data_IF_574839662279
#
_entry.id   IF_574839662279
#
_cell.length_a   1.000
_cell.length_b   1.000
_cell.length_c   1.000
_cell.angle_alpha   90.00
_cell.angle_beta   90.00
_cell.angle_gamma   90.00
#
_symmetry.space_group_name_H-M   'P 1'
#
loop_
_entity.id
_entity.type
_entity.pdbx_description
1 polymer ?
#
# COMPACT_ATOMS: atom_id res chain seq x y z
N UNK A 1 -10.59 -4.48 -2.38
CA UNK A 1 -11.31 -4.85 -3.40
C UNK A 1 -10.95 -5.75 -3.24
N UNK A 2 -11.64 -7.01 -2.66
CA UNK A 2 -10.78 -8.35 -2.51
C UNK A 2 -10.76 -9.24 -3.90
N UNK A 3 -9.64 -9.00 -4.32
CA UNK A 3 -9.77 -10.05 -6.12
C UNK A 3 -9.80 -11.82 -5.46
N UNK A 4 -11.41 -11.80 -5.58
CA UNK A 4 -12.24 -13.20 -5.36
C UNK A 4 -11.81 -13.79 -7.05
N UNK A 5 -10.86 -14.42 -7.35
CA UNK A 5 -10.19 -15.91 -7.97
C UNK A 5 -11.45 -16.87 -8.00
N UNK A 6 -12.61 -16.69 -9.26
CA UNK A 6 -13.49 -17.38 -9.56
C UNK A 6 -13.07 -18.59 -9.79
N UNK A 7 -13.85 -19.73 -9.74
CA UNK A 7 -13.30 -21.30 -10.13
C UNK A 7 -13.73 -21.28 -11.82
N UNK A 8 -14.62 -20.61 -11.94
CA UNK A 8 -14.87 -20.33 -13.62
C UNK A 8 -13.74 -19.53 -14.31
N UNK A 9 -13.11 -18.75 -13.79
CA UNK A 9 -12.17 -17.96 -14.11
C UNK A 9 -10.51 -18.83 -14.48
N UNK A 10 -10.35 -19.68 -13.23
CA UNK A 10 -9.56 -20.33 -13.44
C UNK A 10 -9.55 -21.66 -14.53
N UNK A 11 -11.05 -22.23 -14.65
CA UNK A 11 -11.15 -23.12 -16.02
C UNK A 11 -11.21 -22.45 -16.79
N UNK A 12 -11.34 -21.32 -17.42
CA UNK A 12 -11.21 -20.75 -18.04
C UNK A 12 -9.74 -20.15 -19.00
N UNK A 13 -8.62 -20.01 -17.91
CA UNK A 13 -7.53 -19.65 -17.70
C UNK A 13 -6.85 -21.09 -18.48
N UNK A 14 -7.08 -21.87 -18.02
CA UNK A 14 -6.65 -23.58 -17.43
C UNK A 14 -7.22 -24.02 -19.54
N UNK A 15 -8.13 -24.10 -19.82
CA UNK A 15 -8.65 -24.28 -20.94
C UNK A 15 -8.18 -23.11 -22.38
N UNK A 16 -7.91 -22.06 -22.22
CA UNK A 16 -7.10 -21.55 -23.00
C UNK A 16 -5.45 -21.70 -23.04
N UNK A 17 -4.59 -21.60 -21.87
CA UNK A 17 -3.37 -22.47 -21.86
C UNK A 17 -3.56 -23.63 -22.83
N UNK A 18 -4.59 -24.74 -22.03
CA UNK A 18 -4.40 -25.44 -23.52
C UNK A 18 -4.50 -25.73 -24.59
N UNK A 19 -5.30 -24.88 -25.00
CA UNK A 19 -5.17 -24.66 -26.38
C UNK A 19 -4.33 -24.06 -27.13
N UNK A 20 -3.76 -23.08 -26.14
CA UNK A 20 -2.70 -22.30 -27.11
C UNK A 20 -1.43 -23.28 -27.20
N UNK A 21 -1.22 -24.24 -26.33
CA UNK A 21 -0.04 -25.10 -26.51
C UNK A 21 0.11 -26.25 -27.64
N UNK A 22 -1.06 -26.53 -27.77
CA UNK A 22 -1.50 -27.42 -29.16
C UNK A 22 -1.45 -26.66 -30.71
N UNK A 23 -1.33 -25.39 -30.35
CA UNK A 23 -1.29 -24.60 -31.58
C UNK A 23 0.16 -24.10 -32.11
N UNK A 24 1.34 -24.75 -31.42
CA UNK A 24 2.28 -24.44 -31.76
C UNK A 24 2.85 -22.91 -31.66
N UNK A 25 2.12 -21.72 -30.43
CA UNK A 25 2.19 -20.66 -30.04
C UNK A 25 3.69 -19.85 -29.70
N UNK A 26 4.30 -19.17 -30.39
CA UNK A 26 5.39 -18.83 -30.35
C UNK A 26 5.75 -18.08 -29.13
N UNK A 27 6.94 -18.17 -28.46
CA UNK A 27 6.84 -17.96 -27.00
C UNK A 27 7.11 -16.33 -27.13
N UNK A 28 7.17 -15.55 -27.80
CA UNK A 28 7.63 -14.32 -28.32
C UNK A 28 6.15 -13.13 -27.86
N UNK A 29 4.94 -14.40 -28.12
CA UNK A 29 3.98 -13.42 -28.45
C UNK A 29 2.81 -13.35 -26.54
N UNK A 30 3.05 -14.63 -26.14
CA UNK A 30 2.70 -14.64 -24.30
C UNK A 30 3.17 -12.91 -23.88
N UNK A 31 4.47 -12.81 -24.45
CA UNK A 31 4.70 -11.84 -23.45
C UNK A 31 4.39 -10.76 -23.66
N UNK A 32 3.75 -10.37 -24.27
CA UNK A 32 3.22 -9.45 -25.09
C UNK A 32 1.51 -9.06 -24.21
N UNK A 33 1.21 -10.25 -24.31
CA UNK A 33 0.40 -9.99 -23.39
C UNK A 33 0.21 -9.73 -21.33
N UNK A 34 1.06 -10.80 -20.92
CA UNK A 34 1.85 -10.33 -19.50
C UNK A 34 1.87 -9.17 -19.57
N UNK A 35 2.69 -7.92 -20.20
CA UNK A 35 2.84 -6.68 -20.34
C UNK A 35 1.81 -5.81 -20.29
N UNK A 36 0.58 -5.92 -21.11
CA UNK A 36 -0.16 -5.71 -21.35
C UNK A 36 -1.84 -5.67 -20.04
N UNK A 37 -1.39 -6.70 -19.12
CA UNK A 37 -1.42 -6.68 -17.74
C UNK A 37 -1.18 -6.09 -16.47
N UNK A 38 -0.47 -5.38 -16.30
CA UNK A 38 0.37 -4.24 -15.89
C UNK A 38 -1.09 -2.92 -15.71
N UNK A 39 -2.44 -3.72 -15.64
CA UNK A 39 -3.14 -2.32 -15.14
C UNK A 39 -2.59 -1.57 -14.56
N UNK A 40 -2.52 -0.11 -14.33
CA UNK A 40 -2.28 0.72 -13.90
C UNK A 40 -2.92 0.56 -12.75
N UNK A 41 -1.80 0.21 -11.43
CA UNK A 41 -2.79 0.27 -10.53
C UNK A 41 -3.95 1.90 -10.44
N UNK A 42 -5.10 1.66 -9.93
CA UNK A 42 -6.33 2.84 -9.55
C UNK A 42 -5.33 4.10 -8.49
N UNK A 43 -5.14 5.09 -9.39
CA UNK A 43 -4.25 6.16 -8.80
C UNK A 43 -5.11 6.29 -6.97
N UNK A 44 -5.09 5.76 -5.98
CA UNK A 44 -5.25 6.05 -5.37
C UNK A 44 -5.41 7.31 -4.66
N UNK A 45 -6.79 7.86 -4.59
CA UNK A 45 -7.07 9.46 -4.47
C UNK A 45 -7.14 9.71 -2.73
N UNK A 46 -7.07 9.21 -1.90
CA UNK A 46 -6.45 9.63 -0.54
C UNK A 46 -5.05 9.42 -0.02
N UNK A 47 -4.74 9.90 0.94
CA UNK A 47 -3.52 10.08 1.87
C UNK A 47 -3.80 8.94 2.83
N UNK A 48 -3.10 7.98 2.79
CA UNK A 48 -3.05 6.72 3.17
C UNK A 48 -1.58 7.28 4.73
N UNK A 49 -2.24 7.55 6.42
CA UNK A 49 -1.59 7.61 7.23
C UNK A 49 -2.21 6.93 8.72
N UNK A 50 -0.60 7.17 9.76
CA UNK A 50 -0.93 6.57 11.11
C UNK A 50 -1.74 7.50 12.06
N UNK A 51 -2.72 7.07 12.82
CA UNK A 51 -3.38 7.67 13.65
C UNK A 51 -2.32 7.36 15.28
N UNK A 52 -1.68 8.25 15.59
CA UNK A 52 -0.60 8.31 16.68
C UNK A 52 -1.19 7.51 17.72
N UNK A 53 -2.62 7.79 18.17
CA UNK A 53 -3.41 6.89 19.38
C UNK A 53 -3.18 5.09 18.94
N UNK A 54 -2.88 4.61 17.89
CA UNK A 54 -2.42 3.38 17.41
C UNK A 54 -1.29 2.42 18.24
N UNK A 55 -0.37 3.79 17.99
CA UNK A 55 1.02 3.40 18.96
C UNK A 55 1.16 4.31 20.26
N UNK A 56 -0.19 4.68 21.04
CA UNK A 56 -0.17 5.02 22.36
C UNK A 56 0.64 5.05 23.61
N UNK A 57 1.44 3.64 23.48
CA UNK A 57 2.49 2.89 24.54
C UNK A 57 3.88 3.78 24.46
N UNK A 58 3.81 3.87 23.24
CA UNK A 58 5.52 4.20 22.47
C UNK A 58 5.89 5.64 22.73
N UNK A 59 7.05 5.64 22.47
CA UNK A 59 7.53 7.22 22.54
C UNK A 59 7.34 7.97 21.08
N UNK A 60 7.07 9.23 20.63
CA UNK A 60 7.25 9.65 19.92
C UNK A 60 8.26 9.84 18.27
N UNK A 61 9.34 9.47 18.71
CA UNK A 61 10.58 8.53 18.35
C UNK A 61 10.33 7.56 17.33
N UNK A 62 9.70 6.61 18.50
CA UNK A 62 9.82 5.14 18.02
C UNK A 62 8.32 4.67 17.15
N UNK A 63 7.12 5.76 17.26
CA UNK A 63 6.04 5.86 16.90
C UNK A 63 6.22 6.66 15.25
N UNK A 64 7.42 7.67 15.15
CA UNK A 64 7.68 7.87 13.70
C UNK A 64 8.82 6.66 12.95
N UNK A 65 9.54 6.57 13.49
CA UNK A 65 10.82 4.75 12.79
C UNK A 65 9.36 3.58 12.45
N UNK A 66 8.66 3.44 13.16
CA UNK A 66 7.61 2.14 13.10
C UNK A 66 6.52 2.79 11.85
N UNK A 67 5.91 3.72 11.83
CA UNK A 67 5.44 4.61 10.60
C UNK A 67 5.78 4.50 9.41
N UNK A 68 7.69 4.98 9.80
CA UNK A 68 8.55 5.07 8.45
C UNK A 68 9.03 3.76 7.88
N UNK A 69 8.88 2.69 8.77
CA UNK A 69 9.13 1.26 8.63
C UNK A 69 8.12 0.38 7.90
N UNK A 70 6.55 0.86 8.02
CA UNK A 70 5.79 0.34 7.57
C UNK A 70 5.36 1.37 6.10
N UNK A 71 6.11 2.47 5.70
CA UNK A 71 5.78 3.38 4.48
C UNK A 71 5.01 4.35 4.48
N UNK A 72 4.43 4.47 5.71
CA UNK A 72 2.94 5.93 6.07
C UNK A 72 3.88 6.74 6.62
N UNK A 73 3.86 7.55 5.00
CA UNK A 73 4.24 8.98 4.77
C UNK A 73 3.20 10.33 5.90
N UNK A 74 2.29 9.97 6.36
CA UNK A 74 1.43 10.86 6.67
C UNK A 74 1.17 10.27 8.61
N UNK A 75 1.01 11.23 9.64
CA UNK A 75 0.86 10.54 10.86
C UNK A 75 -0.33 11.96 11.12
N UNK A 76 -0.96 11.74 12.52
CA UNK A 76 -2.02 12.51 12.96
C UNK A 76 -1.34 12.71 14.31
N UNK A 77 -1.14 13.16 15.19
CA UNK A 77 -0.41 13.09 16.23
C UNK A 77 -1.64 13.24 17.64
N UNK A 78 -1.94 13.14 18.34
CA UNK A 78 -3.17 12.78 19.25
C UNK A 78 -2.29 13.64 20.69
N UNK A 79 -2.75 13.75 21.58
CA UNK A 79 -2.77 14.72 22.70
C UNK A 79 -1.93 14.00 23.55
N UNK A 80 -1.08 12.63 23.59
CA UNK A 80 0.02 11.73 24.36
C UNK A 80 1.49 11.98 23.61
N UNK A 81 1.21 12.50 22.31
CA UNK A 81 2.53 12.72 21.56
C UNK A 81 2.67 14.22 20.99
N UNK A 82 1.47 14.89 21.20
CA UNK A 82 1.38 16.48 21.12
C UNK A 82 -0.12 16.67 21.87
N UNK A 83 0.56 17.41 23.28
CA UNK A 83 -0.35 17.96 23.91
C UNK A 83 -1.49 19.39 23.33
N UNK A 84 -2.37 19.66 23.86
CA UNK A 84 -3.49 20.56 23.28
C UNK A 84 -2.50 21.78 23.57
N UNK A 85 -2.07 21.78 24.61
CA UNK A 85 -2.16 22.96 25.63
C UNK A 85 0.14 22.93 25.05
N UNK A 86 0.34 22.70 24.15
CA UNK A 86 1.98 22.92 23.78
C UNK A 86 2.23 24.20 23.09
N UNK A 87 2.74 24.22 23.57
CA UNK A 87 3.69 26.43 23.24
C UNK A 87 4.22 25.78 21.63
N UNK A 88 3.81 27.04 21.11
CA UNK A 88 4.54 27.26 19.62
C UNK A 88 6.31 26.51 19.21
N UNK A 89 6.86 27.08 20.37
CA UNK A 89 8.00 26.36 20.08
C UNK A 89 8.40 24.84 20.99
N UNK A 90 7.29 23.80 21.19
CA UNK A 90 7.14 22.58 21.25
C UNK A 90 6.41 22.17 20.12
N UNK A 91 5.37 22.64 19.56
CA UNK A 91 5.12 22.21 18.12
C UNK A 91 5.84 22.13 16.91
N UNK A 92 6.59 23.17 17.05
CA UNK A 92 7.93 23.94 15.78
C UNK A 92 9.00 22.31 16.02
N UNK A 93 9.45 22.42 17.17
CA UNK A 93 10.29 20.55 17.33
C UNK A 93 9.54 19.30 17.19
N UNK A 94 8.43 19.62 17.20
CA UNK A 94 8.02 18.11 17.06
C UNK A 94 7.46 18.14 15.31
N UNK A 95 7.20 19.06 14.67
CA UNK A 95 6.90 19.01 13.07
C UNK A 95 8.21 19.19 12.62
N UNK A 96 9.50 19.45 12.89
CA UNK A 96 10.74 19.55 12.41
C UNK A 96 10.61 17.93 12.33
N UNK A 97 10.53 16.78 13.23
CA UNK A 97 10.54 15.82 12.99
C UNK A 97 10.03 14.71 12.26
N UNK A 98 8.69 15.22 11.76
CA UNK A 98 7.48 14.57 10.91
C UNK A 98 7.88 14.84 9.34
#
# INVERSE_FOLDING_TARGET
MKIRQNRREFVKLAGLGAAASLLGGNPKQSASLAAEQRQSQPKIKFKLGLASYTLRKFRLDEVLEMAQQVGLKYIKLKSMHLPLNSKAEVIEKITAKV
#
